data_IF_512223790908
#
_entry.id   IF_512223790908
#
_cell.length_a   1.000
_cell.length_b   1.000
_cell.length_c   1.000
_cell.angle_alpha   90.00
_cell.angle_beta   90.00
_cell.angle_gamma   90.00
#
_symmetry.space_group_name_H-M   'P 1'
#
loop_
_entity.id
_entity.type
_entity.pdbx_description
1 polymer ?
#
# COMPACT_ATOMS: atom_id res chain seq x y z
N UNK A 1 -17.04 -26.33 -7.58
CA UNK A 1 -15.75 -25.97 -8.19
C UNK A 1 -14.20 -26.23 -8.10
N UNK A 2 -13.36 -26.37 -9.03
CA UNK A 2 -12.31 -27.47 -8.74
C UNK A 2 -10.99 -26.44 -8.47
N UNK A 3 -9.74 -27.18 -8.13
CA UNK A 3 -8.30 -26.29 -7.55
C UNK A 3 -8.12 -25.05 -8.63
N UNK A 4 -8.20 -25.67 -10.36
CA UNK A 4 -7.85 -25.16 -11.25
C UNK A 4 -8.27 -23.84 -11.15
N UNK A 5 -10.01 -23.79 -10.82
CA UNK A 5 -10.94 -22.65 -10.85
C UNK A 5 -10.60 -21.95 -9.58
N UNK A 6 -9.78 -21.91 -8.63
CA UNK A 6 -9.65 -21.21 -7.13
C UNK A 6 -8.89 -20.60 -7.84
N UNK A 7 -7.61 -21.59 -8.22
CA UNK A 7 -6.80 -20.61 -8.70
C UNK A 7 -6.23 -19.46 -9.45
N UNK A 8 -7.44 -19.35 -10.45
CA UNK A 8 -7.56 -18.57 -11.68
C UNK A 8 -8.69 -17.25 -10.83
N UNK A 9 -9.22 -17.38 -10.25
CA UNK A 9 -10.00 -16.82 -9.08
C UNK A 9 -8.92 -15.51 -8.49
N UNK A 10 -7.74 -16.83 -7.59
CA UNK A 10 -6.45 -15.74 -7.05
C UNK A 10 -5.94 -15.17 -7.88
N UNK A 11 -5.26 -15.40 -9.16
CA UNK A 11 -4.81 -14.58 -10.14
C UNK A 11 -5.67 -13.48 -10.43
N UNK A 12 -7.16 -13.55 -10.77
CA UNK A 12 -7.76 -12.55 -11.02
C UNK A 12 -7.55 -11.14 -10.08
N UNK A 13 -7.85 -11.40 -8.46
CA UNK A 13 -7.55 -10.69 -7.36
C UNK A 13 -6.45 -10.22 -7.46
N UNK A 14 -5.13 -10.84 -7.89
CA UNK A 14 -3.67 -10.51 -7.79
C UNK A 14 -3.86 -9.11 -9.08
N UNK A 15 -4.49 -9.41 -10.41
CA UNK A 15 -4.56 -8.79 -11.56
C UNK A 15 -4.77 -7.47 -10.78
N UNK A 16 -6.01 -7.15 -9.85
CA UNK A 16 -6.74 -6.54 -9.38
C UNK A 16 -5.87 -5.43 -8.70
N UNK A 17 -5.40 -6.33 -7.62
CA UNK A 17 -4.61 -5.77 -6.40
C UNK A 17 -3.07 -5.14 -6.75
N UNK A 18 -2.61 -5.81 -8.43
CA UNK A 18 -1.46 -5.14 -9.11
C UNK A 18 -1.86 -3.72 -9.38
N UNK A 19 -3.31 -3.53 -9.77
CA UNK A 19 -3.85 -2.20 -10.55
C UNK A 19 -3.95 -1.22 -9.31
N UNK A 20 -4.43 -1.36 -8.22
CA UNK A 20 -4.63 -0.63 -7.24
C UNK A 20 -3.27 -0.35 -6.46
N UNK A 21 -2.26 -0.84 -6.69
CA UNK A 21 -1.24 -0.48 -6.05
C UNK A 21 -0.49 0.35 -7.56
N UNK A 22 -0.35 0.15 -8.81
CA UNK A 22 0.03 1.12 -9.22
C UNK A 22 -0.87 2.12 -9.57
N UNK A 23 -1.73 2.02 -8.89
CA UNK A 23 -2.91 3.79 -9.36
C UNK A 23 -2.10 3.92 -7.62
N UNK A 24 -2.27 3.68 -6.33
CA UNK A 24 -1.53 4.39 -5.28
C UNK A 24 -0.28 5.04 -5.73
N UNK A 25 1.00 4.09 -6.24
CA UNK A 25 2.14 4.72 -7.11
C UNK A 25 2.13 6.04 -7.22
N UNK A 26 1.24 6.34 -8.24
CA UNK A 26 0.85 7.51 -8.99
C UNK A 26 0.69 8.62 -8.42
N UNK A 27 -0.51 8.29 -7.26
CA UNK A 27 -0.03 9.34 -5.92
C UNK A 27 0.70 9.43 -5.35
N UNK A 28 1.50 8.67 -5.08
CA UNK A 28 2.86 8.88 -4.04
C UNK A 28 3.79 9.67 -5.16
N UNK A 29 3.88 9.52 -6.32
CA UNK A 29 4.45 10.32 -7.51
C UNK A 29 4.30 11.98 -7.04
N UNK A 30 3.09 12.33 -7.26
CA UNK A 30 2.26 13.59 -7.18
C UNK A 30 2.33 14.40 -6.00
N UNK A 31 2.21 13.55 -4.50
CA UNK A 31 2.99 13.99 -3.03
C UNK A 31 4.06 14.28 -3.00
N UNK A 32 4.86 13.32 -4.08
CA UNK A 32 6.32 13.86 -3.67
C UNK A 32 6.37 15.26 -4.94
N UNK A 33 5.67 15.16 -5.86
CA UNK A 33 5.84 16.75 -6.17
C UNK A 33 5.88 17.58 -5.39
N UNK A 34 4.71 17.77 -4.94
CA UNK A 34 4.09 18.66 -3.85
C UNK A 34 4.37 19.01 -2.67
N UNK A 35 5.31 18.13 -1.95
CA UNK A 35 6.72 18.30 -0.90
C UNK A 35 7.76 18.76 -1.61
N UNK A 36 7.96 18.81 -2.45
CA UNK A 36 9.08 19.03 -3.48
C UNK A 36 9.16 20.67 -3.68
N UNK A 37 7.89 21.19 -3.82
CA UNK A 37 7.68 22.21 -4.33
C UNK A 37 7.11 23.11 -2.77
N UNK A 38 6.87 22.31 -1.70
CA UNK A 38 6.43 23.22 -0.63
C UNK A 38 8.09 23.10 0.21
N UNK A 39 8.81 22.53 -0.34
CA UNK A 39 9.87 22.48 0.44
C UNK A 39 9.90 21.01 2.02
N UNK A 40 8.94 20.23 1.87
CA UNK A 40 8.52 19.46 2.70
C UNK A 40 9.39 18.16 2.42
N UNK A 41 9.55 17.26 4.09
CA UNK A 41 10.01 16.49 3.88
C UNK A 41 9.48 15.26 3.45
N UNK A 42 10.28 14.16 2.59
CA UNK A 42 9.52 12.76 2.57
C UNK A 42 9.14 12.26 3.57
N UNK A 43 10.14 12.03 4.06
CA UNK A 43 9.92 11.37 5.44
C UNK A 43 9.17 11.73 6.31
N UNK A 44 7.78 11.31 7.11
CA UNK A 44 6.72 11.30 7.57
C UNK A 44 6.33 10.15 8.67
N UNK A 45 7.15 10.14 9.69
CA UNK A 45 6.81 9.16 10.65
C UNK A 45 5.85 9.04 11.28
N UNK A 46 5.09 10.25 11.60
CA UNK A 46 3.61 10.62 12.19
C UNK A 46 2.89 9.67 11.08
N UNK A 47 2.73 10.47 9.67
CA UNK A 47 1.85 9.77 8.96
C UNK A 47 2.09 8.30 8.63
N UNK A 48 3.14 8.12 8.48
CA UNK A 48 3.58 6.27 8.34
C UNK A 48 3.13 5.23 9.58
N UNK A 49 3.07 6.00 10.88
CA UNK A 49 2.10 5.15 11.85
C UNK A 49 0.84 5.48 11.76
N UNK A 50 0.30 6.47 11.27
CA UNK A 50 -1.48 6.64 11.33
C UNK A 50 -1.98 5.31 9.88
N UNK A 51 -0.92 5.33 9.00
CA UNK A 51 -1.34 4.71 7.86
C UNK A 51 -1.13 2.92 8.23
N UNK A 52 -0.09 2.72 9.51
CA UNK A 52 0.20 1.24 9.80
C UNK A 52 -1.45 0.95 11.03
N UNK A 53 -1.24 1.44 12.13
CA UNK A 53 -2.19 1.38 12.47
C UNK A 53 -3.91 1.72 12.60
N UNK A 54 -3.83 2.61 10.88
CA UNK A 54 -5.71 2.32 10.81
C UNK A 54 -5.74 1.01 9.62
N UNK A 55 -4.61 0.95 8.87
CA UNK A 55 -4.73 -0.43 8.13
C UNK A 55 -4.74 -2.07 9.12
N UNK A 56 -4.38 -2.01 9.95
CA UNK A 56 -4.05 -2.67 11.42
C UNK A 56 -5.43 -3.53 12.02
N UNK A 57 -6.32 -2.04 12.09
CA UNK A 57 -7.48 -2.00 12.74
C UNK A 57 -8.66 -2.24 11.28
N UNK A 58 -8.16 -2.01 9.76
CA UNK A 58 -9.27 -2.79 8.97
C UNK A 58 -8.74 -4.02 8.41
N UNK A 59 -7.67 -4.65 8.77
CA UNK A 59 -7.43 -5.91 8.71
C UNK A 59 -8.37 -6.55 9.92
N UNK A 60 -8.02 -6.20 11.04
CA UNK A 60 -8.83 -7.29 12.07
C UNK A 60 -10.32 -7.14 12.04
N UNK A 61 -11.12 -6.03 11.02
CA UNK A 61 -12.56 -5.97 11.05
C UNK A 61 -13.00 -6.87 9.52
N UNK A 62 -11.73 -7.18 8.99
CA UNK A 62 -11.98 -8.56 7.56
C UNK A 62 -11.33 -9.67 8.35
N UNK A 63 -11.17 -10.01 9.45
CA UNK A 63 -10.56 -10.93 9.92
C UNK A 63 -9.24 -11.43 9.14
N UNK A 64 -8.47 -10.62 8.86
CA UNK A 64 -6.99 -10.54 7.80
C UNK A 64 -5.85 -10.37 9.51
N UNK A 65 -5.20 -11.20 9.42
CA UNK A 65 -3.90 -11.23 9.93
C UNK A 65 -3.53 -9.72 10.13
N UNK A 66 -3.62 -9.19 11.29
CA UNK A 66 -2.69 -7.39 11.63
C UNK A 66 -1.30 -7.65 11.18
N UNK A 67 -0.86 -8.60 11.50
CA UNK A 67 0.46 -8.95 11.58
C UNK A 67 0.95 -8.59 9.76
N UNK A 68 0.41 -9.84 9.28
CA UNK A 68 0.38 -10.12 7.60
C UNK A 68 0.04 -8.63 6.82
N UNK A 69 -0.91 -7.40 7.21
CA UNK A 69 -1.36 -6.85 6.26
C UNK A 69 -0.30 -5.44 7.23
N UNK A 70 0.52 -5.02 7.91
CA UNK A 70 0.89 -4.54 8.34
C UNK A 70 2.75 -4.68 7.56
N UNK A 71 3.04 -5.92 7.68
CA UNK A 71 4.19 -5.86 6.73
C UNK A 71 4.50 -5.72 5.24
N UNK A 72 2.91 -6.52 4.70
CA UNK A 72 2.51 -5.66 3.39
C UNK A 72 2.35 -4.28 2.93
N UNK A 73 1.41 -3.56 4.13
CA UNK A 73 2.10 -1.92 3.96
C UNK A 73 3.39 -1.30 4.42
N UNK A 74 4.14 -1.92 5.40
CA UNK A 74 5.33 -1.07 5.49
C UNK A 74 6.02 -1.83 3.97
N UNK A 75 6.09 -2.75 3.40
CA UNK A 75 6.64 -2.76 1.98
C UNK A 75 5.89 -2.10 1.30
N UNK A 76 5.13 -1.42 0.95
CA UNK A 76 3.93 -0.54 0.56
C UNK A 76 4.56 1.03 0.69
N UNK A 77 4.37 1.32 1.69
CA UNK A 77 4.95 2.58 1.94
C UNK A 77 6.89 2.93 2.05
N UNK A 78 7.43 1.35 2.00
CA UNK A 78 8.67 1.99 1.63
C UNK A 78 9.12 2.23 0.43
N UNK A 79 8.59 1.37 -0.71
CA UNK A 79 8.49 1.41 -2.39
C UNK A 79 7.65 3.23 -2.31
N UNK A 80 6.85 3.77 -1.83
CA UNK A 80 6.27 4.83 -2.21
C UNK A 80 6.76 6.09 -1.65
N UNK A 81 7.84 6.14 -0.68
CA UNK A 81 8.87 6.88 -0.83
C UNK A 81 10.09 6.81 -1.47
N UNK A 82 10.43 5.62 -2.03
CA UNK A 82 11.21 5.74 -3.16
C UNK A 82 10.73 6.38 -4.35
N UNK A 83 9.46 6.50 -4.70
CA UNK A 83 8.81 7.01 -6.17
C UNK A 83 8.67 8.68 -5.92
N UNK A 84 8.08 9.06 -4.53
CA UNK A 84 8.68 10.67 -3.82
C UNK A 84 9.65 11.05 -4.12
N UNK A 85 11.12 10.16 -4.27
CA UNK A 85 12.34 10.66 -4.35
C UNK A 85 12.73 11.06 -6.34
N UNK A 86 11.95 10.49 -6.68
CA UNK A 86 12.12 10.15 -8.27
C UNK A 86 11.78 11.47 -8.74
#
# INVERSE_FOLDING_TARGET
MDLKSLRQKIDECDKELLGVLSERMNFAGQIGNLKDEEGAPIEDTTRDSEVLSSRASWASSRHLSTEMVKEIFESILKESKRRQKR
#
